data_IF_090822620545
#
_entry.id   IF_090822620545
#
_cell.length_a   1.000
_cell.length_b   1.000
_cell.length_c   1.000
_cell.angle_alpha   90.00
_cell.angle_beta   90.00
_cell.angle_gamma   90.00
#
_symmetry.space_group_name_H-M   'P 1'
#
loop_
_entity.id
_entity.type
_entity.pdbx_description
1 polymer ?
#
# COMPACT_ATOMS: atom_id res chain seq x y z
N UNK A 1 -14.87 23.74 53.74
CA UNK A 1 -13.77 24.29 53.12
C UNK A 1 -12.17 23.47 53.44
N UNK A 2 -12.06 24.06 53.99
CA UNK A 2 -9.98 23.85 54.55
C UNK A 2 -10.55 22.20 54.56
N UNK A 3 -11.16 21.35 55.74
CA UNK A 3 -11.10 19.86 55.41
C UNK A 3 -11.40 18.88 54.44
N UNK A 4 -12.01 19.87 53.23
CA UNK A 4 -12.24 18.60 51.84
C UNK A 4 -10.99 19.19 50.79
N UNK A 5 -10.85 20.11 51.37
CA UNK A 5 -9.19 20.53 50.35
C UNK A 5 -8.01 19.84 50.96
N UNK A 6 -8.13 19.34 52.02
CA UNK A 6 -6.82 18.57 52.80
C UNK A 6 -7.21 17.32 52.33
N UNK A 7 -8.57 16.39 52.42
CA UNK A 7 -8.73 15.77 52.42
C UNK A 7 -8.13 14.71 50.53
N UNK A 8 -8.56 16.29 49.79
CA UNK A 8 -8.39 15.74 48.30
C UNK A 8 -6.99 15.84 48.18
N UNK A 9 -6.12 16.93 48.93
CA UNK A 9 -4.51 16.58 48.49
C UNK A 9 -4.29 15.54 49.07
N UNK A 10 -4.57 15.34 50.19
CA UNK A 10 -3.92 13.14 50.53
C UNK A 10 -4.27 12.74 49.53
N UNK A 11 -5.44 12.06 49.03
CA UNK A 11 -5.78 11.51 48.29
C UNK A 11 -5.02 11.56 47.14
N UNK A 12 -4.48 12.84 46.19
CA UNK A 12 -3.67 13.00 45.07
C UNK A 12 -2.67 12.69 45.32
N UNK A 13 -1.97 13.49 46.94
CA UNK A 13 -0.69 12.74 46.94
C UNK A 13 -0.46 11.12 46.93
N UNK A 14 -1.53 10.28 47.47
CA UNK A 14 -1.53 9.42 47.73
C UNK A 14 -1.38 8.55 46.63
N UNK A 15 -2.25 8.51 45.70
CA UNK A 15 -2.60 8.35 44.16
C UNK A 15 -1.36 8.73 43.48
N UNK A 16 -0.57 9.44 43.29
CA UNK A 16 0.68 9.59 42.66
C UNK A 16 1.93 8.87 42.90
N UNK A 17 1.99 8.24 44.78
CA UNK A 17 2.76 7.26 45.40
C UNK A 17 2.85 5.86 45.00
N UNK A 18 1.50 5.76 44.55
CA UNK A 18 0.68 4.45 44.16
C UNK A 18 1.55 4.48 42.73
N UNK A 19 1.17 4.91 42.09
CA UNK A 19 1.49 5.49 40.47
C UNK A 19 2.98 4.76 40.32
N UNK A 20 4.06 5.56 41.22
CA UNK A 20 5.60 5.83 40.96
C UNK A 20 5.78 4.76 41.66
N UNK A 21 5.08 3.79 42.27
CA UNK A 21 5.31 2.69 42.94
C UNK A 21 5.27 1.57 41.61
N UNK A 22 4.01 1.41 41.01
CA UNK A 22 4.04 0.73 39.70
C UNK A 22 4.67 0.78 39.00
N UNK A 23 5.41 1.95 38.27
CA UNK A 23 5.84 2.66 37.10
C UNK A 23 7.34 1.46 37.45
N UNK A 24 8.07 1.84 39.17
CA UNK A 24 9.48 1.14 39.12
C UNK A 24 8.95 -0.27 39.08
N UNK A 25 7.75 -0.95 39.73
CA UNK A 25 7.68 -2.64 39.38
C UNK A 25 7.37 -2.49 38.27
N UNK A 26 6.78 -2.23 37.26
CA UNK A 26 7.01 -2.56 35.66
C UNK A 26 8.55 -2.18 35.02
N UNK A 27 9.15 -1.45 35.51
CA UNK A 27 10.61 -1.66 35.00
C UNK A 27 11.44 -2.47 35.77
N UNK A 28 11.09 -2.79 36.47
CA UNK A 28 11.92 -4.30 37.38
C UNK A 28 10.99 -5.33 36.89
N UNK A 29 9.96 -5.68 36.47
CA UNK A 29 9.26 -6.55 35.67
C UNK A 29 10.19 -7.02 34.29
N UNK A 30 10.11 -5.28 33.23
CA UNK A 30 10.64 -5.63 31.72
C UNK A 30 12.09 -5.79 32.05
N UNK A 31 13.19 -5.49 32.97
CA UNK A 31 14.44 -5.84 33.22
C UNK A 31 14.83 -7.12 33.59
N UNK A 32 13.30 -7.76 34.26
CA UNK A 32 13.57 -9.21 34.40
C UNK A 32 13.13 -9.96 33.07
N UNK A 33 12.40 -9.27 32.15
CA UNK A 33 12.12 -10.72 31.40
C UNK A 33 13.44 -9.90 29.53
N UNK A 34 13.74 -8.81 30.21
CA UNK A 34 15.23 -8.92 29.16
C UNK A 34 16.19 -9.67 29.79
N UNK A 35 16.43 -9.82 30.54
CA UNK A 35 17.16 -11.26 31.12
C UNK A 35 16.97 -12.40 31.33
N UNK A 36 15.89 -12.62 31.04
CA UNK A 36 15.44 -13.94 29.99
C UNK A 36 14.97 -14.56 31.95
N UNK A 37 14.98 -13.90 33.02
CA UNK A 37 14.51 -14.10 33.98
C UNK A 37 12.79 -14.84 33.88
N UNK A 38 12.47 -15.43 32.80
CA UNK A 38 10.72 -15.45 32.84
C UNK A 38 9.86 -15.63 33.68
N UNK A 39 10.40 -16.68 34.74
CA UNK A 39 9.38 -17.18 35.96
C UNK A 39 9.49 -15.67 36.88
N UNK A 40 10.72 -15.45 37.02
CA UNK A 40 10.10 -13.94 38.07
C UNK A 40 9.24 -13.00 37.31
N UNK A 41 9.61 -12.79 36.01
CA UNK A 41 8.88 -11.42 34.85
C UNK A 41 7.17 -11.95 34.77
N UNK A 42 7.09 -13.14 35.00
CA UNK A 42 5.85 -13.62 35.03
C UNK A 42 5.50 -13.45 36.53
N UNK A 43 5.78 -13.64 37.94
CA UNK A 43 5.26 -13.37 39.31
C UNK A 43 5.47 -12.20 39.28
N UNK A 44 6.42 -11.23 38.65
CA UNK A 44 6.24 -9.69 38.87
C UNK A 44 4.89 -8.94 38.07
N UNK A 45 4.67 -9.26 36.70
CA UNK A 45 3.52 -9.40 35.94
C UNK A 45 2.05 -9.98 36.86
N UNK A 46 2.09 -11.25 37.21
CA UNK A 46 0.75 -11.21 38.43
C UNK A 46 0.72 -10.03 39.76
N UNK A 47 1.61 -9.76 40.19
CA UNK A 47 1.48 -8.96 41.23
C UNK A 47 1.24 -7.57 40.67
N UNK A 48 1.41 -7.36 39.99
CA UNK A 48 1.14 -5.79 39.08
C UNK A 48 -0.36 -5.85 38.29
N UNK A 49 -0.86 -6.85 38.14
CA UNK A 49 -2.06 -7.38 37.84
C UNK A 49 -3.25 -7.46 38.84
N UNK A 50 -2.57 -7.67 39.97
CA UNK A 50 -3.36 -7.80 41.21
C UNK A 50 -3.69 -5.96 41.88
N UNK A 51 -3.35 -5.08 41.43
CA UNK A 51 -3.53 -3.84 41.43
C UNK A 51 -4.07 -3.14 40.64
N UNK A 52 -3.59 -3.68 39.57
CA UNK A 52 -4.16 -2.79 38.13
C UNK A 52 -4.75 -3.84 37.02
N UNK A 53 -5.50 -4.30 36.85
CA UNK A 53 -5.98 -5.32 36.13
C UNK A 53 -5.62 -5.03 34.50
N UNK A 54 -5.64 -3.74 34.12
CA UNK A 54 -5.68 -2.99 33.17
C UNK A 54 -4.25 -3.20 32.41
N UNK A 55 -3.08 -3.29 33.39
CA UNK A 55 -2.03 -2.57 32.82
C UNK A 55 -1.22 -3.34 31.26
N UNK A 56 -1.32 -2.52 30.73
CA UNK A 56 -1.26 -3.47 29.38
C UNK A 56 0.94 -3.74 29.17
N UNK A 57 1.64 -3.02 30.01
CA UNK A 57 3.00 -3.47 30.38
C UNK A 57 3.02 -4.73 30.99
N UNK A 58 2.14 -4.71 31.85
CA UNK A 58 2.25 -6.32 32.76
C UNK A 58 1.75 -7.35 32.15
N UNK A 59 0.17 -7.00 31.37
CA UNK A 59 -0.94 -8.16 30.62
C UNK A 59 0.78 -8.70 29.37
N UNK A 60 1.36 -7.65 28.67
CA UNK A 60 1.97 -8.34 27.64
C UNK A 60 3.38 -8.94 27.74
N UNK A 61 4.18 -8.69 29.54
CA UNK A 61 4.89 -9.54 30.14
C UNK A 61 4.26 -10.67 30.40
N UNK A 62 3.35 -10.92 31.30
CA UNK A 62 2.68 -12.25 31.51
C UNK A 62 2.15 -12.85 30.24
N UNK A 63 1.62 -12.23 28.99
CA UNK A 63 1.56 -12.95 27.81
C UNK A 63 2.73 -14.03 27.09
N UNK A 64 3.65 -13.14 26.74
CA UNK A 64 5.28 -13.80 26.44
C UNK A 64 5.53 -14.94 27.57
N UNK A 65 5.73 -14.24 28.51
CA UNK A 65 6.52 -15.26 29.65
C UNK A 65 5.37 -16.84 29.93
N UNK A 66 4.15 -16.41 30.19
CA UNK A 66 3.49 -17.69 30.13
C UNK A 66 3.79 -18.86 28.95
N UNK A 67 4.14 -18.36 27.92
CA UNK A 67 3.85 -19.03 26.63
C UNK A 67 5.62 -19.55 26.88
N UNK A 68 6.35 -18.94 27.01
CA UNK A 68 7.82 -19.48 27.49
C UNK A 68 8.39 -20.20 28.73
N UNK A 69 7.15 -20.37 29.54
CA UNK A 69 7.07 -21.33 30.52
C UNK A 69 6.16 -22.32 30.33
N UNK A 70 5.25 -22.53 28.75
CA UNK A 70 4.96 -23.49 28.38
C UNK A 70 3.27 -23.32 29.15
N UNK A 71 2.95 -22.39 29.89
CA UNK A 71 1.39 -22.14 30.19
C UNK A 71 0.56 -21.53 29.03
N UNK A 72 0.08 -22.23 28.33
CA UNK A 72 -0.05 -21.50 26.73
C UNK A 72 -2.16 -21.21 27.30
N UNK A 73 -2.96 -21.38 28.36
CA UNK A 73 -4.01 -21.21 28.64
C UNK A 73 -3.84 -19.65 29.11
N UNK A 74 -3.01 -19.68 30.22
CA UNK A 74 -2.41 -18.32 30.16
C UNK A 74 -2.14 -17.31 29.71
N UNK A 75 -1.03 -17.41 28.63
CA UNK A 75 -0.78 -16.67 27.38
C UNK A 75 -2.19 -16.02 26.63
N UNK A 76 -2.79 -17.10 26.68
CA UNK A 76 -4.44 -16.83 25.72
C UNK A 76 -5.49 -16.04 26.28
N UNK A 77 -5.23 -16.06 27.63
CA UNK A 77 -6.29 -15.48 28.71
C UNK A 77 -5.20 -14.17 28.67
N UNK A 78 -4.13 -13.85 28.70
CA UNK A 78 -3.35 -12.41 28.82
C UNK A 78 -3.37 -11.88 27.62
N UNK A 79 -3.70 -12.16 26.05
CA UNK A 79 -3.81 -11.97 24.91
C UNK A 79 -5.38 -11.56 25.10
N UNK A 80 -6.11 -12.20 25.43
CA UNK A 80 -7.63 -11.68 25.36
C UNK A 80 -7.83 -10.56 26.22
N UNK A 81 -7.33 -10.49 26.94
CA UNK A 81 -7.39 -9.18 28.31
C UNK A 81 -6.61 -7.77 27.29
N UNK A 82 -5.51 -7.85 26.81
CA UNK A 82 -5.41 -6.72 25.94
C UNK A 82 -5.86 -6.48 24.84
N UNK A 83 -6.45 -7.55 23.87
CA UNK A 83 -7.63 -7.13 22.94
C UNK A 83 -8.67 -6.79 23.19
N UNK A 84 -9.19 -7.21 24.25
CA UNK A 84 -10.42 -6.42 25.49
C UNK A 84 -10.14 -5.27 25.72
N UNK A 85 -8.74 -4.59 26.13
CA UNK A 85 -8.40 -3.34 26.81
C UNK A 85 -8.59 -1.93 25.87
N UNK A 86 -7.88 -2.51 24.62
CA UNK A 86 -7.81 -1.46 23.91
C UNK A 86 -8.87 -1.05 22.47
N UNK A 87 -9.31 -0.04 22.71
CA UNK A 87 -10.46 0.05 21.56
C UNK A 87 -9.74 0.58 20.43
N UNK A 88 -9.90 -0.29 19.21
CA UNK A 88 -9.60 -0.01 17.77
C UNK A 88 -9.83 0.91 17.14
N UNK A 89 -11.19 1.59 17.71
CA UNK A 89 -11.76 2.81 17.13
C UNK A 89 -11.06 4.36 17.50
N UNK A 90 -10.26 3.95 18.41
CA UNK A 90 -9.20 5.16 19.09
C UNK A 90 -7.69 4.96 18.59
N UNK A 91 -7.59 4.31 17.84
CA UNK A 91 -6.28 3.84 17.40
C UNK A 91 -5.86 5.11 15.80
N UNK A 92 -5.79 6.23 15.83
CA UNK A 92 -5.45 6.74 15.02
C UNK A 92 -4.03 6.59 14.41
N UNK A 93 -4.06 6.34 12.76
CA UNK A 93 -3.31 5.27 11.77
C UNK A 93 -1.96 6.39 12.10
N UNK A 94 -2.27 7.71 12.00
CA UNK A 94 -1.14 8.62 11.29
C UNK A 94 -0.35 9.01 13.46
N UNK A 95 -0.90 9.06 14.63
CA UNK A 95 -0.42 8.96 15.56
C UNK A 95 0.82 8.33 16.35
N UNK A 96 2.23 8.53 16.88
CA UNK A 96 2.80 7.66 17.05
C UNK A 96 3.15 6.88 18.38
N UNK A 97 2.32 7.83 19.15
CA UNK A 97 1.96 7.11 20.89
C UNK A 97 1.11 5.89 20.13
N UNK A 98 0.15 6.06 19.70
CA UNK A 98 -0.51 4.74 19.29
C UNK A 98 -0.04 3.14 18.30
N UNK A 99 1.40 3.53 18.00
CA UNK A 99 2.13 2.46 17.38
C UNK A 99 2.72 1.66 18.63
N UNK A 100 2.40 1.92 19.96
CA UNK A 100 2.37 0.92 21.07
C UNK A 100 1.04 0.18 21.22
N UNK A 101 0.40 0.32 21.10
CA UNK A 101 -0.72 -0.29 21.27
C UNK A 101 -1.21 -0.79 19.88
N UNK A 102 -1.10 -0.31 18.88
CA UNK A 102 -1.32 -1.29 17.59
C UNK A 102 -0.15 -2.39 17.86
N UNK A 103 0.92 -2.11 18.13
CA UNK A 103 1.71 -3.16 18.27
C UNK A 103 1.84 -4.53 19.11
N UNK A 104 1.40 -3.98 20.28
CA UNK A 104 0.26 -4.73 20.95
C UNK A 104 -0.96 -5.97 21.06
N UNK A 105 -1.80 -4.93 20.17
CA UNK A 105 -2.94 -5.82 19.08
C UNK A 105 -2.26 -6.54 18.59
N UNK A 106 -1.10 -6.53 17.71
CA UNK A 106 -0.54 -7.25 16.72
C UNK A 106 -0.50 -8.42 17.34
N UNK A 107 0.60 -8.79 18.56
CA UNK A 107 1.28 -9.63 18.84
C UNK A 107 0.33 -10.07 20.22
N UNK A 108 -0.58 -9.85 21.06
CA UNK A 108 -1.57 -10.72 21.26
C UNK A 108 -2.31 -11.23 20.14
N UNK A 109 -3.41 -10.98 18.84
CA UNK A 109 -3.43 -11.60 18.14
C UNK A 109 -2.74 -12.90 17.37
N UNK A 110 -1.35 -12.32 17.34
CA UNK A 110 -0.91 -13.44 16.34
C UNK A 110 0.00 -14.88 17.25
N UNK A 111 0.04 -13.87 19.13
CA UNK A 111 0.59 -15.35 19.72
C UNK A 111 -0.79 -16.49 20.00
N UNK A 112 -2.11 -15.61 20.01
CA UNK A 112 -3.16 -16.22 20.18
C UNK A 112 -3.35 -17.19 18.69
N UNK A 113 -3.18 -16.84 17.91
CA UNK A 113 -3.16 -17.82 16.64
C UNK A 113 -1.73 -18.70 16.68
N UNK A 114 -0.52 -18.52 16.92
CA UNK A 114 0.77 -19.03 16.58
C UNK A 114 0.40 -20.05 17.69
N UNK A 115 -0.16 -20.24 18.72
CA UNK A 115 -0.80 -21.17 20.46
C UNK A 115 -1.59 -22.65 19.40
N UNK A 116 -2.52 -21.90 18.63
CA UNK A 116 -3.45 -22.52 18.11
C UNK A 116 -3.07 -23.23 16.95
N UNK A 117 -1.67 -23.03 16.19
CA UNK A 117 -1.39 -24.02 15.33
C UNK A 117 -0.37 -24.65 16.15
N UNK A 118 0.45 -24.15 16.85
CA UNK A 118 0.71 -25.69 17.50
C UNK A 118 0.19 -26.82 18.52
N UNK A 119 -1.32 -26.51 18.52
CA UNK A 119 -1.87 -27.31 19.62
C UNK A 119 -2.89 -27.87 18.31
N UNK A 120 -3.02 -27.71 17.16
CA UNK A 120 -3.68 -27.92 15.74
C UNK A 120 -5.21 -27.76 16.11
N UNK A 121 -5.54 -26.55 17.35
CA UNK A 121 -6.84 -26.38 17.27
C UNK A 121 -7.42 -25.15 17.28
N UNK A 122 -8.44 -24.70 16.73
CA UNK A 122 -9.74 -24.23 16.37
C UNK A 122 -8.22 -23.18 15.06
N UNK A 123 -7.93 -24.20 14.00
CA UNK A 123 -6.78 -23.36 13.45
C UNK A 123 -7.43 -22.43 12.04
N UNK A 124 -8.85 -22.49 12.18
CA UNK A 124 -9.84 -21.14 11.20
C UNK A 124 -9.81 -19.93 12.25
N UNK A 125 -10.23 -20.08 13.57
CA UNK A 125 -10.03 -18.83 14.02
C UNK A 125 -8.67 -18.47 14.54
N UNK A 126 -7.46 -19.38 14.52
CA UNK A 126 -6.46 -19.41 14.53
C UNK A 126 -5.95 -17.57 12.84
N UNK A 127 -6.47 -18.30 12.07
CA UNK A 127 -6.49 -17.46 10.59
C UNK A 127 -7.39 -16.67 11.16
N UNK A 128 -8.14 -16.20 11.53
CA UNK A 128 -9.26 -14.61 11.40
C UNK A 128 -8.59 -14.18 12.22
N UNK A 129 -7.52 -14.42 12.96
CA UNK A 129 -6.43 -13.67 14.41
C UNK A 129 -5.26 -12.94 13.82
N UNK A 130 -4.28 -13.93 12.87
CA UNK A 130 -3.47 -14.00 12.13
C UNK A 130 -4.06 -12.36 10.83
N UNK A 131 -5.30 -12.91 10.56
CA UNK A 131 -5.22 -11.67 10.06
C UNK A 131 -5.56 -10.19 10.21
N UNK A 132 -6.64 -10.65 11.55
CA UNK A 132 -6.36 -9.68 12.24
C UNK A 132 -5.29 -8.79 12.77
N UNK A 133 -4.02 -9.37 13.18
CA UNK A 133 -2.98 -8.81 13.57
C UNK A 133 -2.08 -8.08 11.83
N UNK A 134 -2.44 -8.35 11.09
CA UNK A 134 -1.79 -8.06 9.39
C UNK A 134 -2.86 -6.25 8.87
N UNK A 135 -3.99 -7.12 9.65
CA UNK A 135 -4.86 -5.95 9.34
C UNK A 135 -4.43 -4.20 10.29
N UNK A 136 -3.74 -4.34 11.61
CA UNK A 136 -3.85 -3.54 12.45
C UNK A 136 -2.60 -3.14 11.43
N UNK A 137 -2.70 -1.83 10.54
CA UNK A 137 -1.43 -1.32 9.89
C UNK A 137 -1.39 0.12 9.92
N UNK A 138 -0.16 0.74 9.72
CA UNK A 138 -0.11 2.10 9.74
C UNK A 138 0.91 2.57 8.79
N UNK A 139 0.94 3.92 8.05
CA UNK A 139 1.72 4.46 7.22
C UNK A 139 3.59 4.85 8.15
N UNK A 140 3.23 4.75 9.31
CA UNK A 140 4.42 5.53 10.04
C UNK A 140 5.14 4.20 10.43
N UNK A 141 4.24 2.94 10.53
CA UNK A 141 4.60 1.16 11.05
C UNK A 141 5.95 0.78 10.15
N UNK A 142 7.07 0.36 10.48
CA UNK A 142 7.88 -0.06 9.70
C UNK A 142 7.54 -1.84 9.25
N UNK A 143 7.48 -1.47 8.03
CA UNK A 143 6.90 -3.06 7.14
C UNK A 143 7.61 -4.29 7.57
N UNK A 144 8.96 -4.14 8.33
CA UNK A 144 9.29 -5.21 8.71
C UNK A 144 9.13 -5.93 9.78
N UNK A 145 8.41 -5.79 10.31
CA UNK A 145 7.34 -5.85 11.76
C UNK A 145 6.36 -6.96 11.37
N UNK A 146 6.20 -6.96 10.44
CA UNK A 146 4.85 -7.97 9.78
C UNK A 146 5.34 -9.20 9.65
N UNK A 147 6.58 -9.12 9.15
CA UNK A 147 7.54 -10.88 8.71
C UNK A 147 6.54 -11.92 9.94
N UNK A 148 7.15 -11.70 10.66
CA UNK A 148 6.34 -12.85 11.84
C UNK A 148 4.89 -12.96 11.99
N UNK A 149 4.16 -12.41 11.48
CA UNK A 149 2.75 -12.70 11.35
C UNK A 149 2.26 -13.45 10.06
N UNK A 150 3.42 -12.82 9.04
CA UNK A 150 2.99 -13.43 7.82
C UNK A 150 3.20 -14.74 8.04
N UNK A 151 4.68 -15.24 8.64
CA UNK A 151 5.29 -16.94 8.99
C UNK A 151 4.27 -17.51 9.47
N UNK A 152 3.42 -16.91 10.03
CA UNK A 152 2.16 -17.20 11.11
C UNK A 152 0.71 -17.74 10.39
N UNK A 153 1.05 -16.63 9.63
CA UNK A 153 -0.40 -17.02 8.51
C UNK A 153 -0.05 -18.30 7.19
N UNK A 154 1.07 -18.07 6.85
CA UNK A 154 1.53 -19.62 6.02
C UNK A 154 1.81 -20.69 7.00
N UNK A 155 2.12 -20.83 7.79
CA UNK A 155 2.00 -21.86 8.67
C UNK A 155 0.86 -22.63 8.84
N UNK A 156 -0.58 -21.94 9.36
CA UNK A 156 -1.79 -22.14 9.90
C UNK A 156 -2.66 -22.68 8.27
N UNK A 157 -2.27 -22.11 7.30
CA UNK A 157 -2.82 -21.97 6.00
C UNK A 157 -2.26 -23.39 5.04
N UNK A 158 -1.03 -23.70 5.55
CA UNK A 158 -0.55 -25.29 5.07
C UNK A 158 -1.04 -26.28 6.38
N UNK A 159 -1.39 -25.93 7.49
CA UNK A 159 -2.23 -27.15 8.36
C UNK A 159 -3.37 -27.47 7.83
N UNK A 160 -4.24 -26.17 7.33
CA UNK A 160 -5.29 -26.30 6.91
C UNK A 160 -5.51 -26.56 5.74
N UNK A 161 -4.77 -27.60 5.09
CA UNK A 161 -4.15 -27.79 3.65
C UNK A 161 -4.72 -27.09 2.30
N UNK A 162 -4.26 -25.28 2.75
CA UNK A 162 -4.48 -24.90 1.52
C UNK A 162 -2.75 -23.76 1.07
N UNK A 163 -2.45 -25.13 0.46
CA UNK A 163 -0.63 -24.87 0.10
C UNK A 163 -1.03 -23.77 -0.64
N UNK A 164 -1.38 -23.51 -1.88
CA UNK A 164 -1.61 -22.56 -3.09
C UNK A 164 -1.88 -20.82 -1.92
N UNK A 165 -2.79 -20.60 -0.92
CA UNK A 165 -2.75 -19.59 -0.36
C UNK A 165 -1.36 -19.40 0.70
N UNK A 166 -1.14 -20.15 1.13
CA UNK A 166 0.33 -20.13 1.94
C UNK A 166 1.44 -19.57 1.25
N UNK A 167 1.85 -20.45 -0.07
CA UNK A 167 2.71 -20.46 -1.25
C UNK A 167 3.00 -19.02 -1.63
N UNK A 168 1.62 -18.27 -1.74
CA UNK A 168 1.40 -17.21 -2.57
C UNK A 168 1.47 -16.30 -1.41
N UNK A 169 1.24 -16.24 -0.23
CA UNK A 169 1.28 -15.65 1.20
C UNK A 169 2.86 -15.31 1.17
N UNK A 170 3.69 -16.71 1.32
CA UNK A 170 4.73 -16.90 1.13
C UNK A 170 6.18 -15.64 0.33
N UNK A 171 5.35 -16.11 -0.85
CA UNK A 171 6.06 -15.30 -2.23
C UNK A 171 5.72 -13.92 -1.86
N UNK A 172 4.60 -13.10 -1.80
CA UNK A 172 4.71 -11.91 -1.76
C UNK A 172 5.48 -11.17 -0.74
N UNK A 173 5.81 -11.88 0.29
CA UNK A 173 6.67 -11.74 1.40
C UNK A 173 8.44 -11.67 0.68
N UNK A 174 8.32 -12.45 0.43
CA UNK A 174 9.87 -13.06 -0.12
C UNK A 174 10.30 -12.35 -0.83
N UNK A 175 9.32 -11.59 -2.18
CA UNK A 175 9.88 -10.86 -3.28
C UNK A 175 10.59 -9.53 -2.29
N UNK A 176 9.65 -8.71 -1.53
CA UNK A 176 9.88 -7.67 -1.16
C UNK A 176 11.07 -7.78 -0.40
N UNK A 177 11.08 -9.19 0.43
CA UNK A 177 12.78 -9.30 1.50
C UNK A 177 12.82 -10.75 0.97
N UNK A 178 14.02 -10.90 0.77
CA UNK A 178 14.49 -12.76 -0.01
C UNK A 178 14.96 -13.34 1.02
N UNK A 179 15.33 -12.26 2.26
CA UNK A 179 15.81 -12.58 3.50
C UNK A 179 15.31 -12.69 4.54
N UNK A 180 14.03 -12.81 4.89
CA UNK A 180 12.91 -13.10 5.82
C UNK A 180 13.56 -14.25 6.69
N UNK A 181 13.93 -14.06 7.65
CA UNK A 181 14.30 -15.26 8.28
C UNK A 181 13.51 -16.42 8.52
N UNK A 182 12.54 -15.98 9.32
CA UNK A 182 11.18 -16.60 9.42
C UNK A 182 10.93 -18.00 8.04
N UNK A 183 11.15 -17.22 6.79
CA UNK A 183 10.07 -18.37 6.22
C UNK A 183 11.35 -18.65 4.95
N UNK A 184 12.80 -19.20 5.61
CA UNK A 184 13.55 -19.55 4.86
C UNK A 184 13.21 -21.23 4.56
N UNK A 185 12.73 -22.04 5.38
CA UNK A 185 12.36 -23.12 5.49
C UNK A 185 11.56 -23.19 4.27
N UNK A 186 10.56 -22.44 4.52
CA UNK A 186 9.38 -22.17 3.39
C UNK A 186 9.97 -22.12 1.77
N UNK A 187 10.59 -21.31 1.91
CA UNK A 187 11.15 -20.75 0.45
C UNK A 187 12.47 -21.80 -0.04
N UNK A 188 13.15 -22.60 0.72
CA UNK A 188 13.85 -23.94 0.58
C UNK A 188 12.96 -25.07 0.15
N UNK A 189 11.90 -25.04 0.58
CA UNK A 189 11.10 -26.57 0.48
C UNK A 189 10.51 -27.38 -1.21
N UNK A 190 10.86 -28.10 -1.08
CA UNK A 190 10.22 -28.67 -2.74
C UNK A 190 9.04 -28.39 -2.77
N UNK A 191 7.70 -28.13 -2.25
CA UNK A 191 6.62 -28.06 -2.35
C UNK A 191 6.64 -26.42 -2.80
N UNK A 192 7.26 -25.28 -2.01
CA UNK A 192 7.26 -24.39 -2.49
C UNK A 192 7.68 -23.71 -3.90
N UNK A 193 8.88 -24.45 -4.41
CA UNK A 193 9.84 -24.43 -5.21
C UNK A 193 8.77 -24.99 -6.51
N UNK A 194 8.26 -26.16 -6.02
CA UNK A 194 7.18 -26.37 -7.48
C UNK A 194 6.23 -25.39 -7.55
N UNK A 195 5.72 -25.10 -6.46
CA UNK A 195 4.83 -23.80 -7.08
C UNK A 195 5.27 -22.47 -7.56
N UNK A 196 6.21 -22.01 -7.31
CA UNK A 196 6.95 -21.47 -7.87
C UNK A 196 7.44 -21.36 -9.64
N UNK A 197 7.63 -22.56 -9.30
CA UNK A 197 8.04 -23.19 -11.03
C UNK A 197 6.63 -22.99 -11.69
N UNK A 198 5.51 -23.36 -11.40
CA UNK A 198 4.35 -23.66 -11.77
C UNK A 198 3.77 -22.29 -11.93
N UNK A 199 3.86 -21.30 -10.86
CA UNK A 199 2.95 -20.24 -11.29
C UNK A 199 3.98 -19.44 -12.40
N UNK A 200 5.39 -19.45 -12.56
CA UNK A 200 6.12 -18.82 -13.58
C UNK A 200 5.81 -19.42 -14.94
N UNK A 201 5.45 -20.75 -15.17
CA UNK A 201 5.07 -21.17 -16.19
C UNK A 201 3.68 -21.17 -16.72
N UNK A 202 2.58 -21.19 -15.79
CA UNK A 202 1.12 -21.25 -16.41
C UNK A 202 0.27 -20.46 -15.09
N UNK A 203 0.62 -19.42 -14.48
CA UNK A 203 -0.56 -18.91 -13.74
C UNK A 203 0.07 -17.37 -13.77
N UNK A 204 -0.51 -16.65 -12.31
CA UNK A 204 -0.82 -15.09 -12.52
C UNK A 204 1.35 -14.61 -13.11
N UNK A 205 1.68 -15.69 -12.46
CA UNK A 205 3.35 -15.46 -12.51
C UNK A 205 3.73 -15.40 -14.39
N UNK A 206 2.94 -16.29 -15.59
CA UNK A 206 3.21 -15.46 -16.47
C UNK A 206 2.52 -14.75 -17.58
N UNK A 207 3.62 -13.81 -17.09
CA UNK A 207 3.39 -12.48 -17.94
C UNK A 207 3.53 -12.40 -19.30
N UNK A 208 3.30 -12.11 -19.78
CA UNK A 208 3.09 -11.69 -21.34
C UNK A 208 3.01 -10.22 -21.43
N UNK A 209 4.52 -9.71 -21.88
CA UNK A 209 4.25 -8.11 -21.95
C UNK A 209 3.82 -7.69 -23.38
N UNK A 210 2.78 -6.77 -23.39
CA UNK A 210 2.44 -5.96 -24.49
C UNK A 210 3.22 -5.94 -25.51
N UNK A 211 2.24 -6.84 -26.56
CA UNK A 211 3.28 -6.64 -28.17
C UNK A 211 3.57 -4.61 -28.65
N UNK A 212 4.83 -4.97 -29.63
CA UNK A 212 4.67 -3.49 -29.80
C UNK A 212 2.94 -2.97 -30.99
N UNK A 213 2.31 -3.61 -30.68
CA UNK A 213 1.15 -3.40 -31.86
C UNK A 213 -0.33 -3.66 -31.00
N UNK A 214 0.08 -3.75 -29.38
CA UNK A 214 -1.25 -3.44 -29.03
C UNK A 214 -1.71 -2.49 -28.29
N UNK A 215 -3.27 -2.32 -28.81
CA UNK A 215 -3.74 -1.07 -28.36
C UNK A 215 -3.99 -0.62 -26.78
N UNK A 216 -4.18 0.57 -26.48
CA UNK A 216 -4.66 1.06 -25.34
C UNK A 216 -5.70 -0.16 -24.74
N UNK A 217 -6.69 -0.64 -25.40
CA UNK A 217 -8.20 -1.42 -24.90
C UNK A 217 -7.51 -2.45 -24.67
N UNK A 218 -6.40 -3.41 -25.29
CA UNK A 218 -5.96 -4.70 -25.64
C UNK A 218 -5.21 -4.68 -24.47
N UNK A 219 -4.16 -3.76 -23.79
CA UNK A 219 -3.55 -3.31 -23.04
C UNK A 219 -4.29 -3.38 -21.44
N UNK A 220 -5.41 -3.04 -21.43
CA UNK A 220 -6.48 -3.32 -20.50
C UNK A 220 -7.48 -4.26 -19.98
N UNK A 221 -7.51 -4.84 -21.06
CA UNK A 221 -7.88 -6.49 -21.28
C UNK A 221 -7.13 -7.22 -20.15
N UNK A 222 -6.09 -6.99 -20.84
CA UNK A 222 -4.35 -7.92 -20.41
C UNK A 222 -4.59 -7.18 -19.11
N UNK A 223 -4.57 -6.46 -18.63
CA UNK A 223 -4.45 -6.00 -16.95
C UNK A 223 -5.68 -6.79 -16.42
N UNK A 224 -6.96 -6.53 -16.77
CA UNK A 224 -8.32 -7.23 -16.00
C UNK A 224 -8.04 -8.60 -16.04
N UNK A 225 -7.86 -9.27 -17.24
CA UNK A 225 -7.49 -10.69 -17.30
C UNK A 225 -6.40 -11.23 -16.14
N UNK A 226 -5.23 -10.65 -16.17
CA UNK A 226 -4.21 -10.77 -15.02
C UNK A 226 -4.77 -10.87 -13.77
N UNK A 227 -5.48 -9.90 -12.92
CA UNK A 227 -5.80 -9.36 -12.29
C UNK A 227 -7.21 -10.60 -11.90
N UNK A 228 -8.10 -10.98 -12.46
CA UNK A 228 -8.60 -12.56 -12.67
C UNK A 228 -8.35 -14.11 -12.29
N UNK A 229 -7.16 -13.55 -12.52
CA UNK A 229 -6.39 -14.66 -12.80
C UNK A 229 -5.75 -14.86 -11.41
N UNK A 230 -5.05 -13.54 -11.11
CA UNK A 230 -4.39 -13.67 -10.18
C UNK A 230 -5.12 -13.67 -9.04
N UNK A 231 -6.26 -13.33 -8.64
CA UNK A 231 -7.23 -13.18 -7.48
C UNK A 231 -7.87 -14.68 -7.31
N UNK A 232 -7.94 -15.11 -8.26
CA UNK A 232 -8.70 -16.66 -8.42
C UNK A 232 -7.66 -17.59 -7.83
N UNK A 233 -6.74 -17.59 -8.23
CA UNK A 233 -5.69 -18.20 -7.79
C UNK A 233 -4.29 -18.19 -6.63
N UNK A 234 -4.52 -16.62 -6.30
CA UNK A 234 -4.01 -16.67 -4.65
C UNK A 234 -5.16 -16.74 -3.12
N UNK A 235 -6.24 -16.33 -3.70
CA UNK A 235 -7.50 -16.38 -3.04
C UNK A 235 -7.45 -15.19 -2.48
N UNK A 236 -6.97 -13.96 -2.89
CA UNK A 236 -6.69 -12.28 -2.21
C UNK A 236 -7.32 -11.40 -3.51
N UNK A 237 -8.08 -10.78 -2.49
CA UNK A 237 -8.69 -9.65 -3.77
C UNK A 237 -7.59 -8.68 -3.60
N UNK A 238 -7.45 -7.93 -4.79
CA UNK A 238 -6.71 -6.82 -4.89
C UNK A 238 -7.00 -5.70 -4.57
N UNK A 239 -6.52 -4.44 -3.90
CA UNK A 239 -7.14 -3.31 -3.18
C UNK A 239 -7.14 -2.53 -4.07
N UNK A 240 -8.91 -2.38 -4.01
CA UNK A 240 -9.89 -1.61 -4.72
C UNK A 240 -9.72 -0.38 -5.47
N UNK A 241 -8.37 0.11 -4.97
CA UNK A 241 -7.44 1.48 -4.96
C UNK A 241 -6.74 1.18 -6.39
N UNK A 242 -6.48 0.20 -6.71
CA UNK A 242 -5.23 0.11 -7.63
C UNK A 242 -6.20 -0.24 -8.80
N UNK A 243 -7.85 -0.01 -8.84
CA UNK A 243 -8.67 -0.17 -9.51
C UNK A 243 -9.81 0.64 -10.37
N UNK A 244 -9.61 1.83 -9.47
CA UNK A 244 -10.55 2.71 -9.40
C UNK A 244 -10.46 3.57 -11.60
N UNK A 245 -10.63 2.05 -12.53
CA UNK A 245 -10.45 2.68 -13.68
C UNK A 245 -11.29 3.85 -15.02
N UNK A 246 -12.45 3.53 -13.55
CA UNK A 246 -13.99 4.15 -14.58
C UNK A 246 -14.88 5.48 -13.99
N UNK A 247 -14.20 6.87 -14.06
CA UNK A 247 -15.29 7.51 -13.33
C UNK A 247 -16.21 7.84 -13.96
N UNK A 248 -16.00 8.38 -15.66
CA UNK A 248 -17.07 8.95 -16.49
C UNK A 248 -16.49 8.42 -18.04
N UNK A 249 -17.32 7.52 -18.62
CA UNK A 249 -17.36 8.00 -20.15
C UNK A 249 -17.18 9.75 -20.18
N UNK A 250 -16.35 9.98 -21.55
CA UNK A 250 -16.70 11.04 -22.25
C UNK A 250 -17.56 10.86 -23.52
N UNK A 251 -18.31 11.76 -23.88
CA UNK A 251 -19.49 12.00 -24.81
C UNK A 251 -18.32 12.45 -26.00
N UNK A 252 -18.44 12.06 -27.22
CA UNK A 252 -18.52 12.75 -28.24
C UNK A 252 -18.34 14.17 -28.49
N UNK A 253 -19.37 15.20 -27.94
CA UNK A 253 -19.70 16.29 -27.78
C UNK A 253 -18.59 16.59 -26.72
N UNK A 254 -18.22 16.50 -25.47
CA UNK A 254 -16.99 16.86 -24.98
C UNK A 254 -15.80 16.83 -24.83
N UNK A 255 -15.59 15.82 -25.81
CA UNK A 255 -14.24 15.60 -26.65
C UNK A 255 -14.45 16.84 -28.03
N UNK A 256 -15.21 16.76 -28.88
CA UNK A 256 -15.30 18.00 -30.10
C UNK A 256 -15.10 19.56 -28.96
N UNK A 257 -15.61 19.77 -27.99
CA UNK A 257 -16.06 21.16 -27.69
C UNK A 257 -14.11 21.45 -27.20
N UNK A 258 -13.69 20.30 -26.69
CA UNK A 258 -12.52 20.45 -25.90
C UNK A 258 -11.74 20.85 -27.14
N UNK A 259 -11.52 19.72 -28.44
CA UNK A 259 -10.72 19.88 -30.06
C UNK A 259 -11.43 21.65 -30.49
N UNK A 260 -12.66 22.32 -30.60
CA UNK A 260 -12.64 23.35 -30.64
C UNK A 260 -12.19 24.41 -30.22
N UNK A 261 -12.54 24.21 -28.48
CA UNK A 261 -11.72 25.28 -27.92
C UNK A 261 -10.12 25.55 -28.19
N UNK A 262 -9.52 24.30 -28.08
CA UNK A 262 -8.12 24.51 -28.56
C UNK A 262 -7.62 24.47 -30.16
N UNK A 263 -8.53 24.49 -31.12
CA UNK A 263 -8.17 24.58 -32.03
C UNK A 263 -7.35 23.42 -33.09
N UNK A 264 -7.36 22.02 -32.13
CA UNK A 264 -6.88 20.89 -32.84
C UNK A 264 -7.68 20.14 -32.44
N UNK A 265 -7.21 18.91 -33.51
CA UNK A 265 -7.52 17.49 -33.38
C UNK A 265 -6.91 16.19 -32.50
N UNK A 266 -7.72 15.59 -31.40
CA UNK A 266 -6.85 14.70 -30.35
C UNK A 266 -6.52 13.48 -30.95
N UNK A 267 -5.31 12.72 -30.61
CA UNK A 267 -5.41 11.69 -31.12
C UNK A 267 -6.44 10.56 -31.61
N UNK A 268 -6.97 9.64 -32.12
CA UNK A 268 -8.15 8.52 -32.62
C UNK A 268 -7.84 7.35 -31.49
N UNK A 269 -6.83 6.87 -31.45
CA UNK A 269 -6.79 5.92 -30.38
C UNK A 269 -7.11 6.91 -28.72
N UNK A 270 -6.77 7.69 -28.82
CA UNK A 270 -6.82 8.39 -27.14
C UNK A 270 -8.51 9.25 -27.02
N UNK A 271 -9.76 9.09 -28.23
CA UNK A 271 -10.47 9.12 -28.66
C UNK A 271 -11.17 8.34 -28.37
N UNK A 272 -11.05 6.91 -28.96
CA UNK A 272 -11.85 5.58 -29.00
C UNK A 272 -11.81 4.98 -27.34
N UNK A 273 -10.22 5.28 -26.44
CA UNK A 273 -10.24 4.77 -25.61
C UNK A 273 -11.46 6.03 -24.27
N UNK A 274 -11.33 7.08 -24.45
CA UNK A 274 -12.00 7.67 -23.28
C UNK A 274 -13.35 7.78 -23.80
N UNK A 275 -13.68 7.47 -25.47
CA UNK A 275 -15.31 7.37 -25.51
C UNK A 275 -15.69 5.92 -25.00
N UNK A 276 -14.69 5.17 -24.92
CA UNK A 276 -14.83 3.85 -24.78
C UNK A 276 -14.68 3.36 -23.09
N UNK A 277 -14.32 3.81 -22.55
CA UNK A 277 -14.09 3.40 -21.45
C UNK A 277 -14.08 4.43 -20.21
N UNK A 278 -13.98 5.83 -20.45
CA UNK A 278 -14.03 6.91 -19.73
C UNK A 278 -12.27 7.55 -18.94
N UNK A 279 -12.66 8.49 -18.22
CA UNK A 279 -11.81 8.88 -17.18
C UNK A 279 -10.74 7.70 -16.70
N UNK A 280 -9.79 7.83 -17.05
CA UNK A 280 -8.85 6.48 -16.74
C UNK A 280 -7.86 6.85 -15.20
N UNK A 281 -7.24 6.25 -14.11
CA UNK A 281 -6.97 6.78 -13.06
C UNK A 281 -6.30 5.38 -12.10
N UNK A 282 -4.81 5.74 -12.29
CA UNK A 282 -4.24 4.87 -11.68
C UNK A 282 -3.79 5.11 -10.40
N UNK A 283 -3.12 4.65 -9.27
CA UNK A 283 -2.64 4.81 -8.21
C UNK A 283 -3.03 6.04 -7.54
N UNK A 284 -3.59 6.54 -7.10
CA UNK A 284 -3.53 8.57 -6.78
C UNK A 284 -3.19 9.32 -7.43
N UNK A 285 -2.26 8.96 -8.34
CA UNK A 285 -1.41 9.82 -9.36
C UNK A 285 -1.78 9.83 -10.57
N UNK A 286 -2.01 8.78 -11.30
CA UNK A 286 -1.82 9.36 -12.83
C UNK A 286 -3.30 9.09 -13.27
N UNK A 287 -4.16 10.27 -13.88
CA UNK A 287 -5.38 10.64 -13.33
C UNK A 287 -5.44 11.88 -15.19
N UNK A 288 -6.14 11.02 -15.95
CA UNK A 288 -6.42 11.65 -17.02
C UNK A 288 -7.70 12.49 -17.04
N UNK A 289 -7.15 14.27 -17.48
CA UNK A 289 -7.94 14.99 -17.78
C UNK A 289 -9.23 14.88 -18.00
N UNK A 290 -10.57 15.31 -17.10
CA UNK A 290 -12.03 15.60 -17.93
C UNK A 290 -11.77 16.17 -19.44
N UNK A 291 -12.87 15.97 -20.50
CA UNK A 291 -12.27 17.14 -21.27
C UNK A 291 -12.36 18.82 -21.41
N UNK A 292 -12.61 19.31 -20.43
CA UNK A 292 -13.04 20.45 -20.04
C UNK A 292 -11.72 21.46 -19.63
N UNK A 293 -10.66 20.54 -18.58
CA UNK A 293 -9.69 20.55 -18.14
C UNK A 293 -8.59 20.51 -19.31
N UNK A 294 -8.15 19.45 -20.52
CA UNK A 294 -7.16 19.49 -21.59
C UNK A 294 -7.25 20.81 -22.15
N UNK A 295 -5.66 21.24 -21.74
CA UNK A 295 -5.30 22.10 -22.20
C UNK A 295 -3.83 22.37 -22.54
N UNK A 296 -3.74 23.71 -22.95
CA UNK A 296 -2.03 23.87 -23.79
C UNK A 296 -1.04 23.45 -22.40
N UNK A 297 0.11 22.95 -22.56
CA UNK A 297 1.08 23.20 -21.09
C UNK A 297 0.98 24.59 -20.86
N UNK A 298 1.72 25.69 -21.93
CA UNK A 298 1.61 27.00 -21.75
C UNK A 298 0.32 27.09 -20.58
N UNK A 299 -0.73 27.13 -20.71
CA UNK A 299 -2.12 27.83 -20.28
C UNK A 299 -1.70 27.20 -18.79
N UNK A 300 -1.38 25.63 -18.74
CA UNK A 300 -1.86 25.07 -17.16
C UNK A 300 -0.70 25.41 -16.41
N UNK A 301 0.85 26.10 -17.14
CA UNK A 301 2.02 26.73 -15.95
C UNK A 301 1.86 27.90 -15.97
N UNK A 302 1.23 28.83 -16.45
CA UNK A 302 0.06 30.01 -16.25
C UNK A 302 -0.57 30.00 -15.05
N UNK A 303 -1.82 28.82 -14.97
CA UNK A 303 -2.92 29.01 -14.39
C UNK A 303 -2.43 28.26 -13.08
N UNK A 304 -1.78 27.09 -12.75
CA UNK A 304 -1.70 26.12 -11.77
C UNK A 304 -0.23 26.81 -11.33
N UNK A 305 1.29 27.11 -11.61
CA UNK A 305 1.79 27.56 -11.38
C UNK A 305 2.19 29.07 -11.00
N UNK A 306 1.53 29.68 -11.71
CA UNK A 306 1.90 31.18 -11.54
C UNK A 306 2.68 31.65 -12.46
N UNK A 307 3.32 31.06 -13.45
CA UNK A 307 4.34 31.35 -14.62
C UNK A 307 3.79 32.41 -15.41
N UNK A 308 4.90 33.34 -15.43
CA UNK A 308 5.00 34.60 -16.61
C UNK A 308 5.86 34.04 -17.65
N UNK A 309 5.25 33.59 -18.51
CA UNK A 309 5.78 32.83 -19.39
C UNK A 309 6.45 34.47 -20.47
N UNK A 310 5.83 35.12 -20.32
CA UNK A 310 6.12 36.42 -21.43
C UNK A 310 7.43 36.85 -20.95
N UNK A 311 7.86 36.74 -19.64
CA UNK A 311 9.39 37.35 -18.91
C UNK A 311 10.23 36.67 -19.20
N UNK A 312 9.67 35.04 -18.99
CA UNK A 312 10.38 33.78 -18.67
C UNK A 312 11.26 33.44 -19.93
N UNK A 313 10.30 33.06 -21.09
CA UNK A 313 10.85 32.43 -22.44
C UNK A 313 10.51 33.36 -23.69
N UNK A 314 10.92 32.65 -24.58
CA UNK A 314 11.25 33.40 -25.94
C UNK A 314 10.05 33.50 -26.61
N UNK A 315 9.66 33.61 -27.96
CA UNK A 315 8.45 33.20 -28.44
C UNK A 315 8.86 31.80 -29.19
N UNK A 316 10.04 31.88 -29.32
CA UNK A 316 9.62 30.10 -29.64
C UNK A 316 9.33 28.74 -28.50
N UNK A 317 10.14 29.53 -27.45
CA UNK A 317 9.92 28.20 -26.29
C UNK A 317 8.48 28.28 -25.79
N UNK A 318 7.51 29.49 -26.16
CA UNK A 318 6.34 29.67 -25.87
C UNK A 318 5.36 28.56 -26.89
N UNK A 319 6.12 28.78 -28.50
CA UNK A 319 5.37 28.09 -29.47
C UNK A 319 5.58 26.78 -29.12
N UNK A 320 7.12 26.31 -28.31
CA UNK A 320 7.28 24.89 -28.37
C UNK A 320 5.84 24.23 -27.11
N UNK A 321 5.81 25.23 -26.17
CA UNK A 321 4.69 25.12 -24.85
C UNK A 321 3.63 24.56 -25.31
N UNK A 322 3.15 25.67 -26.40
CA UNK A 322 1.98 26.25 -27.02
C UNK A 322 1.28 24.44 -28.03
N UNK A 323 2.23 23.59 -28.32
CA UNK A 323 2.23 22.39 -28.96
C UNK A 323 2.19 21.01 -28.08
N UNK A 324 2.30 21.61 -27.21
CA UNK A 324 2.35 20.30 -25.60
C UNK A 324 0.85 20.42 -25.48
N UNK A 325 -0.03 19.63 -25.39
CA UNK A 325 -1.12 19.37 -25.13
C UNK A 325 -1.59 18.25 -23.78
N UNK A 326 -1.48 19.01 -22.81
CA UNK A 326 -2.02 18.25 -21.42
C UNK A 326 -3.02 17.31 -21.59
N UNK A 327 -3.49 16.07 -21.25
CA UNK A 327 -4.36 15.01 -21.26
C UNK A 327 -4.46 14.39 -20.11
N UNK A 328 -3.27 14.54 -19.04
CA UNK A 328 -3.26 13.82 -17.34
C UNK A 328 -2.53 14.30 -17.07
N UNK A 329 -2.52 13.89 -15.18
CA UNK A 329 -1.42 13.97 -14.49
C UNK A 329 -0.64 12.89 -13.88
N UNK A 330 0.61 13.16 -13.53
CA UNK A 330 1.59 12.49 -13.08
C UNK A 330 1.34 12.39 -11.54
N UNK A 331 1.73 11.67 -10.53
CA UNK A 331 1.49 11.59 -9.26
C UNK A 331 2.06 12.60 -8.31
N UNK A 332 1.27 13.13 -7.86
CA UNK A 332 2.16 14.40 -6.75
C UNK A 332 3.31 14.15 -5.71
N UNK A 333 3.19 12.70 -5.30
CA UNK A 333 4.24 12.33 -4.51
C UNK A 333 5.50 12.43 -5.25
N UNK A 334 5.64 12.44 -7.32
CA UNK A 334 6.66 12.00 -7.85
C UNK A 334 6.95 13.49 -8.27
N UNK A 335 8.27 14.34 -7.52
CA UNK A 335 8.79 14.92 -8.28
C UNK A 335 9.04 15.22 -9.30
N UNK A 336 8.65 13.93 -10.20
CA UNK A 336 9.51 13.67 -11.32
C UNK A 336 8.94 13.95 -13.12
N UNK A 337 7.44 13.68 -12.50
CA UNK A 337 6.69 13.72 -13.57
C UNK A 337 4.82 14.51 -12.90
N UNK A 338 4.69 15.58 -13.89
CA UNK A 338 3.02 16.13 -13.55
C UNK A 338 2.43 16.50 -14.57
N UNK A 339 2.79 16.29 -15.79
CA UNK A 339 1.68 16.39 -16.73
C UNK A 339 2.11 15.28 -17.39
N UNK A 340 1.49 14.48 -18.52
CA UNK A 340 1.44 13.80 -19.66
C UNK A 340 1.01 14.33 -20.49
N UNK A 341 1.85 14.98 -21.79
CA UNK A 341 1.41 15.91 -22.79
C UNK A 341 1.45 15.24 -24.24
N UNK A 342 0.25 15.20 -25.42
CA UNK A 342 0.49 15.12 -26.84
C UNK A 342 1.77 15.84 -27.37
N UNK A 343 2.67 15.57 -27.76
CA UNK A 343 3.08 16.55 -28.80
C UNK A 343 2.70 16.62 -30.32
N UNK A 344 2.39 17.99 -30.32
CA UNK A 344 1.63 18.58 -31.50
C UNK A 344 2.38 18.25 -32.89
N UNK A 345 4.10 18.50 -33.12
CA UNK A 345 4.64 18.97 -33.56
C UNK A 345 4.75 17.45 -34.34
N UNK A 346 4.67 15.92 -33.21
CA UNK A 346 5.08 14.95 -33.92
C UNK A 346 3.98 14.25 -34.45
N UNK A 347 2.38 15.12 -34.82
CA UNK A 347 1.35 14.41 -35.55
C UNK A 347 1.83 13.73 -37.08
N UNK A 348 1.22 12.78 -36.83
CA UNK A 348 1.27 12.22 -38.38
C UNK A 348 -0.17 12.83 -39.15
N UNK A 349 0.21 13.53 -40.25
CA UNK A 349 -1.44 14.38 -40.64
C UNK A 349 -2.15 13.20 -41.30
N UNK A 350 -1.86 12.24 -41.99
CA UNK A 350 -2.45 11.04 -41.64
C UNK A 350 -3.30 10.45 -40.93
N UNK A 351 -3.12 10.47 -39.98
CA UNK A 351 -3.41 9.02 -39.02
C UNK A 351 -4.07 9.90 -37.95
N UNK A 352 -3.34 10.74 -37.53
CA UNK A 352 -3.94 11.51 -36.34
C UNK A 352 -2.79 11.52 -35.04
N UNK A 353 -2.07 10.40 -35.37
CA UNK A 353 -1.10 10.32 -34.15
C UNK A 353 -0.09 11.14 -33.85
N UNK A 354 -0.20 10.93 -32.23
CA UNK A 354 0.98 12.29 -31.77
C UNK A 354 1.92 11.34 -31.22
N UNK A 355 3.22 11.29 -30.48
CA UNK A 355 4.02 11.04 -29.30
C UNK A 355 3.32 11.66 -27.70
N UNK A 356 3.64 10.67 -27.03
CA UNK A 356 3.41 11.39 -25.70
C UNK A 356 4.76 11.43 -24.54
N UNK A 357 4.75 12.47 -23.96
CA UNK A 357 5.63 13.38 -23.64
C UNK A 357 5.37 13.24 -21.89
N UNK A 358 6.12 12.63 -20.88
CA UNK A 358 5.63 12.93 -19.67
C UNK A 358 6.28 14.30 -19.35
N UNK A 359 5.85 15.29 -18.67
CA UNK A 359 6.73 16.72 -18.39
C UNK A 359 6.46 16.94 -16.90
N UNK A 360 7.96 17.37 -16.65
CA UNK A 360 8.28 17.77 -15.05
C UNK A 360 7.80 19.12 -15.36
N UNK A 361 7.31 19.92 -14.50
CA UNK A 361 7.15 21.23 -14.06
C UNK A 361 8.09 21.74 -13.87
N UNK A 362 9.26 21.27 -13.51
CA UNK A 362 9.90 21.49 -12.79
C UNK A 362 11.31 21.96 -13.90
N UNK A 363 11.08 21.31 -15.01
CA UNK A 363 11.99 21.55 -16.32
C UNK A 363 11.35 23.05 -16.81
N UNK A 364 10.64 23.34 -16.41
CA UNK A 364 10.38 24.88 -17.14
C UNK A 364 11.04 25.74 -17.19
N UNK A 365 12.11 26.08 -17.20
CA UNK A 365 13.40 27.24 -17.51
C UNK A 365 14.09 26.64 -18.25
N UNK A 366 13.99 24.60 -18.68
CA UNK A 366 14.79 24.66 -19.66
C UNK A 366 14.40 23.36 -20.83
N UNK A 367 13.70 24.47 -21.64
CA UNK A 367 12.76 24.19 -22.84
C UNK A 367 13.55 23.41 -23.88
N UNK A 368 14.79 23.62 -23.62
CA UNK A 368 16.08 22.37 -24.72
C UNK A 368 16.05 21.08 -23.97
N UNK A 369 15.91 20.42 -22.92
CA UNK A 369 15.70 19.31 -22.18
C UNK A 369 14.39 18.63 -23.10
N UNK A 370 14.62 18.11 -24.06
CA UNK A 370 13.57 17.30 -24.61
C UNK A 370 13.16 16.18 -23.18
N UNK A 371 12.02 15.59 -22.81
CA UNK A 371 11.59 14.38 -22.21
C UNK A 371 12.48 13.52 -22.32
N UNK A 372 13.60 13.00 -21.59
CA UNK A 372 14.37 11.76 -21.64
C UNK A 372 13.15 10.36 -21.89
N UNK A 373 11.95 10.46 -21.86
CA UNK A 373 11.40 9.54 -22.11
C UNK A 373 10.41 9.60 -23.31
N UNK A 374 10.49 8.86 -24.37
CA UNK A 374 9.11 9.63 -25.66
C UNK A 374 8.48 7.93 -25.33
N UNK A 375 7.19 7.86 -25.75
CA UNK A 375 6.08 6.99 -25.97
C UNK A 375 6.16 7.14 -27.42
N UNK A 376 7.17 6.83 -28.66
CA UNK A 376 6.53 6.84 -30.26
C UNK A 376 6.33 5.74 -30.24
N UNK A 377 5.28 5.62 -31.30
CA UNK A 377 5.29 4.38 -32.47
C UNK A 377 4.51 5.04 -33.49
N UNK A 378 4.46 4.60 -34.92
CA UNK A 378 4.20 4.64 -35.82
C UNK A 378 2.73 4.71 -35.87
N UNK A 379 1.67 3.95 -34.90
CA UNK A 379 0.51 3.94 -34.61
C UNK A 379 -0.28 4.52 -33.39
N UNK A 380 0.30 5.29 -32.54
CA UNK A 380 -0.07 5.66 -31.80
C UNK A 380 0.74 6.25 -30.58
N UNK A 381 1.21 6.98 -29.92
CA UNK A 381 2.10 7.49 -28.58
C UNK A 381 0.84 7.15 -27.33
N UNK A 382 -0.48 6.96 -27.55
CA UNK A 382 -1.36 6.91 -26.71
C UNK A 382 -1.39 5.28 -26.24
N UNK A 383 -1.77 4.73 -27.19
CA UNK A 383 -1.82 3.49 -27.12
C UNK A 383 -0.29 2.52 -26.57
N UNK A 384 0.90 2.93 -27.36
CA UNK A 384 1.78 2.98 -26.61
C UNK A 384 2.04 2.93 -25.12
N UNK A 385 1.54 4.47 -24.80
CA UNK A 385 2.02 4.82 -23.37
C UNK A 385 1.20 3.71 -22.35
N UNK A 386 0.23 3.54 -22.84
CA UNK A 386 -0.70 2.61 -21.98
C UNK A 386 -0.67 1.19 -21.55
N UNK A 387 -0.06 0.91 -22.81
CA UNK A 387 0.56 -0.88 -22.86
C UNK A 387 1.54 -1.04 -21.65
N UNK A 388 2.47 0.28 -22.12
CA UNK A 388 3.68 0.32 -21.43
C UNK A 388 3.32 0.46 -19.54
N UNK A 389 2.30 1.80 -19.61
CA UNK A 389 2.13 1.40 -18.14
C UNK A 389 1.24 0.59 -17.26
N UNK A 390 0.70 -0.39 -18.03
CA UNK A 390 0.13 -1.85 -17.72
C UNK A 390 1.58 -2.53 -17.97
N UNK A 391 2.03 -2.68 -18.34
CA UNK A 391 3.09 -3.44 -18.47
C UNK A 391 3.92 -3.01 -16.76
N UNK A 392 4.11 -2.02 -16.29
CA UNK A 392 4.54 -1.66 -15.25
C UNK A 392 4.09 -2.10 -13.95
N UNK A 393 2.34 -1.48 -14.46
CA UNK A 393 1.51 -2.00 -12.95
C UNK A 393 1.85 -3.74 -13.01
N UNK A 394 1.32 -4.39 -14.07
CA UNK A 394 1.63 -6.04 -14.08
C UNK A 394 2.89 -6.51 -13.31
N UNK A 395 4.61 -5.82 -13.76
CA UNK A 395 5.49 -5.83 -13.31
C UNK A 395 5.73 -5.57 -11.61
N UNK A 396 4.94 -4.49 -10.59
CA UNK A 396 4.74 -4.30 -9.82
C UNK A 396 4.14 -5.40 -8.93
N UNK A 397 3.00 -5.70 -9.52
CA UNK A 397 2.25 -6.95 -8.71
C UNK A 397 3.18 -8.48 -8.69
N UNK A 398 4.40 -8.47 -10.19
CA UNK A 398 5.08 -10.03 -9.96
C UNK A 398 5.82 -9.85 -9.20
N UNK A 399 6.86 -8.48 -9.04
CA UNK A 399 8.03 -7.92 -7.81
C UNK A 399 7.58 -7.73 -7.12
#
# INVERSE_FOLDING_TARGET
MKKLFLLWFICVINNCNAQKNIEKRVEEMRQQYIGREYEKAYQSAGKILQDDTKNLSALHCLMNTAYELKKPKEAIEASNRIISSIDQSTLFPYLEEHSYYRQLLREAYNLRAWISYETGKDLSKALEDVNAALSITSPIDKDPHLNAYVDTKVRILLKLNRPKEAYATAEKALRKDPDIQDLQDIKTSEAYQAYITEVHKSGWGKYTKGTTTETAIEALIRYENFIKIYEKETEQKMPYQQLKWYKKKFSAKDIQEAEKRLGISLPPDYIKFVTTYGNFSIQEGYNLLEPKEITRLSDALRKEWEINLEKKCTPKQRENLDNLICFGYGTEDQQDVWYYVFSYKTRNQQTGYMDVLPYNQDDWWDLTKTPTLIYTDKRGGFDNYISQLIDSLIQDIIE
#
